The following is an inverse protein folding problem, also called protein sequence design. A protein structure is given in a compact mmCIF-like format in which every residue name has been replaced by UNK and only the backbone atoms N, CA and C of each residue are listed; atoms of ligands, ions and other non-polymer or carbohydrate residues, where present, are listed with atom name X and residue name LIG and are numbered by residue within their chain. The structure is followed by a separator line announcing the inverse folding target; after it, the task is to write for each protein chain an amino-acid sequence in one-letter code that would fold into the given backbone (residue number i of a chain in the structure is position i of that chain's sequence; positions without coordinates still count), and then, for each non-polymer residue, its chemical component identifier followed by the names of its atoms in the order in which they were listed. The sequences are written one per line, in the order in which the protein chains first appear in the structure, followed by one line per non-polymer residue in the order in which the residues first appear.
data_IF_117379801224
#
_entry.id   IF_117379801224
#
_cell.length_a   1.000
_cell.length_b   1.000
_cell.length_c   1.000
_cell.angle_alpha   90.00
_cell.angle_beta   90.00
_cell.angle_gamma   90.00
#
_symmetry.space_group_name_H-M   'P 1'
#
loop_
_entity.id
_entity.type
_entity.pdbx_description
1 polymer ?
#
# COMPACT_ATOMS: atom_id res chain seq x y z
N UNK A 1 23.72 -4.09 14.61
CA UNK A 1 23.61 -2.72 14.73
C UNK A 1 22.66 -1.71 13.29
N UNK A 2 21.51 -1.80 13.88
CA UNK A 2 20.83 -0.76 12.75
C UNK A 2 22.00 0.46 12.55
N UNK A 3 22.18 0.74 10.94
CA UNK A 3 23.07 1.12 10.27
C UNK A 3 22.68 2.63 10.51
N UNK A 4 21.04 3.14 11.10
CA UNK A 4 20.46 4.34 11.32
C UNK A 4 20.06 4.14 12.38
N UNK A 5 20.78 5.46 13.57
CA UNK A 5 20.75 6.04 14.66
C UNK A 5 19.27 6.33 14.75
N UNK A 6 18.56 5.73 15.54
CA UNK A 6 17.11 5.89 16.36
C UNK A 6 17.03 7.47 16.58
N UNK A 7 17.57 8.36 16.94
CA UNK A 7 17.68 9.95 17.30
C UNK A 7 17.34 10.57 16.06
N UNK A 8 18.39 10.11 14.69
CA UNK A 8 18.15 11.17 13.74
C UNK A 8 16.73 10.70 12.71
N UNK A 9 16.10 9.10 13.33
CA UNK A 9 15.00 9.08 12.87
C UNK A 9 13.92 9.89 13.01
N UNK A 10 14.07 10.21 14.51
CA UNK A 10 12.90 10.86 15.30
C UNK A 10 13.12 12.42 14.88
N UNK A 11 14.49 12.36 14.59
CA UNK A 11 14.68 14.29 14.61
C UNK A 11 13.94 14.41 13.46
N UNK A 12 14.16 13.96 11.93
CA UNK A 12 13.89 13.74 11.15
C UNK A 12 12.55 14.07 11.12
N UNK A 13 11.69 12.92 11.40
CA UNK A 13 10.04 12.94 11.81
C UNK A 13 9.44 14.07 12.26
N UNK A 14 9.99 14.56 13.36
CA UNK A 14 9.65 15.98 13.92
C UNK A 14 9.67 17.04 13.00
N UNK A 15 10.93 17.41 12.46
CA UNK A 15 10.85 18.07 11.52
C UNK A 15 9.94 18.24 10.53
N UNK A 16 9.65 17.29 9.66
CA UNK A 16 8.80 17.25 8.52
C UNK A 16 7.49 17.57 9.34
N UNK A 17 7.37 17.09 10.63
CA UNK A 17 5.51 17.03 11.13
C UNK A 17 5.65 18.72 11.52
N UNK A 18 6.88 19.56 11.98
CA UNK A 18 6.71 20.89 11.91
C UNK A 18 6.62 21.48 10.69
N UNK A 19 7.37 21.04 9.69
CA UNK A 19 6.91 22.40 8.94
C UNK A 19 5.65 21.79 8.30
N UNK A 20 4.96 20.62 8.66
CA UNK A 20 3.84 20.52 7.87
C UNK A 20 2.87 21.36 8.55
N UNK A 21 2.70 21.26 10.03
CA UNK A 21 1.73 22.31 11.19
C UNK A 21 2.23 23.57 10.13
N UNK A 22 3.44 24.39 10.55
CA UNK A 22 3.65 25.84 10.30
C UNK A 22 3.00 26.63 8.82
N UNK A 23 3.20 25.23 7.87
CA UNK A 23 2.74 25.57 6.22
C UNK A 23 1.56 25.15 6.08
N UNK A 24 0.54 25.02 6.43
CA UNK A 24 -0.66 23.96 6.49
C UNK A 24 -1.04 24.33 4.73
N UNK A 25 -1.13 23.25 3.89
CA UNK A 25 -1.66 23.07 3.02
C UNK A 25 -2.57 22.81 2.63
N UNK A 26 -4.00 23.12 1.81
CA UNK A 26 -4.93 22.94 1.62
C UNK A 26 -5.71 21.53 0.93
N UNK A 27 -4.45 20.96 1.16
CA UNK A 27 -4.71 19.23 0.36
C UNK A 27 -3.80 18.29 1.25
N UNK A 28 -4.76 17.10 1.33
CA UNK A 28 -3.58 16.25 2.06
C UNK A 28 -2.68 15.98 1.16
N UNK A 29 -1.47 16.10 2.72
CA UNK A 29 -0.01 15.91 2.74
C UNK A 29 0.15 14.04 1.92
N UNK A 30 1.13 13.78 1.22
CA UNK A 30 1.86 12.53 1.20
C UNK A 30 2.93 13.07 1.43
N UNK A 31 3.37 11.42 1.93
CA UNK A 31 4.90 11.59 2.61
C UNK A 31 5.56 10.39 1.61
N UNK A 32 6.42 10.03 1.12
CA UNK A 32 7.20 9.57 0.77
C UNK A 32 8.35 8.85 1.48
N UNK A 33 8.68 7.53 1.22
CA UNK A 33 9.83 6.83 1.86
C UNK A 33 10.58 6.59 1.11
N UNK A 34 11.71 7.41 0.91
CA UNK A 34 12.74 6.81 -0.10
C UNK A 34 14.12 5.84 0.74
N UNK A 35 14.20 4.58 -0.12
CA UNK A 35 14.99 3.60 0.48
C UNK A 35 16.52 3.63 -0.59
N UNK A 36 17.41 4.26 0.13
CA UNK A 36 18.93 3.65 -0.32
C UNK A 36 19.63 2.69 0.10
N UNK A 37 19.54 1.56 -0.71
CA UNK A 37 20.81 0.80 -0.79
C UNK A 37 22.11 1.07 -0.88
N UNK A 38 22.96 0.17 -0.28
CA UNK A 38 24.51 0.91 -0.30
C UNK A 38 25.15 -0.45 -0.71
N UNK A 39 25.81 -0.98 -1.27
CA UNK A 39 26.91 -1.82 -1.40
C UNK A 39 25.64 -2.99 -2.24
N UNK A 40 24.38 -2.92 -2.87
CA UNK A 40 23.38 -3.88 -3.53
C UNK A 40 23.94 -3.80 -4.85
N UNK A 41 24.51 -5.03 -5.35
CA UNK A 41 24.91 -5.81 -6.58
C UNK A 41 23.40 -6.14 -7.30
N UNK A 42 23.19 -5.63 -8.29
CA UNK A 42 22.11 -6.01 -9.27
C UNK A 42 22.10 -7.57 -9.84
N UNK A 43 23.11 -7.81 -10.23
CA UNK A 43 23.12 -8.90 -10.78
C UNK A 43 22.95 -9.64 -9.94
N UNK A 44 23.77 -9.98 -8.53
CA UNK A 44 23.57 -11.38 -7.80
C UNK A 44 22.28 -11.34 -7.43
N UNK A 45 21.51 -10.63 -7.15
CA UNK A 45 20.45 -10.42 -6.29
C UNK A 45 19.20 -9.21 -7.18
N UNK A 46 18.29 -10.31 -7.93
CA UNK A 46 17.71 -8.94 -8.75
C UNK A 46 16.15 -8.31 -8.22
N UNK A 47 15.95 -8.71 -6.63
CA UNK A 47 15.25 -8.74 -6.79
C UNK A 47 15.35 -8.57 -4.43
N UNK A 48 15.04 -7.24 -4.31
CA UNK A 48 14.69 -7.33 -2.62
C UNK A 48 13.47 -7.51 -2.45
N UNK A 49 13.02 -8.97 -1.78
CA UNK A 49 11.50 -9.04 -1.58
C UNK A 49 11.42 -8.84 0.19
N UNK A 50 11.30 -7.48 0.42
CA UNK A 50 10.94 -7.48 1.91
C UNK A 50 9.39 -7.41 2.36
N UNK A 51 8.73 -7.92 3.06
CA UNK A 51 6.87 -7.58 3.39
C UNK A 51 7.23 -6.71 4.51
N UNK A 52 6.66 -5.33 4.14
CA UNK A 52 6.38 -4.79 5.51
C UNK A 52 4.95 -4.70 5.88
N UNK A 53 4.76 -4.83 6.79
CA UNK A 53 3.06 -4.37 7.48
C UNK A 53 3.40 -3.09 8.07
N UNK A 54 2.13 -1.85 7.56
CA UNK A 54 2.19 -0.38 7.91
C UNK A 54 0.70 -0.48 8.44
N UNK A 55 0.99 0.18 10.21
CA UNK A 55 -0.07 0.35 10.17
C UNK A 55 -0.99 1.29 10.62
N UNK A 56 -0.61 2.23 9.75
CA UNK A 56 -1.56 3.13 8.97
C UNK A 56 -1.94 2.96 8.00
N UNK A 57 -3.23 3.03 7.20
CA UNK A 57 -3.41 2.99 5.57
C UNK A 57 -3.22 4.13 4.63
N UNK A 58 -1.98 3.97 3.79
CA UNK A 58 -1.96 5.25 3.49
C UNK A 58 -2.94 5.65 1.96
N UNK A 59 -3.72 4.78 1.60
CA UNK A 59 -4.69 5.27 1.11
C UNK A 59 -6.11 4.64 1.12
N UNK A 60 -7.25 5.24 2.28
CA UNK A 60 -7.86 5.18 2.72
C UNK A 60 -9.39 5.00 1.30
N UNK A 61 -9.15 5.42 0.51
CA UNK A 61 -10.14 5.21 -0.80
C UNK A 61 -9.54 3.96 -1.66
N UNK A 62 -8.28 3.51 -1.28
CA UNK A 62 -8.22 2.25 -2.11
C UNK A 62 -9.65 1.19 -1.88
N UNK A 63 -10.05 0.94 -2.64
CA UNK A 63 -10.90 -0.92 -2.25
C UNK A 63 -10.31 -1.57 -2.91
N UNK A 64 -10.26 -2.54 -1.63
CA UNK A 64 -9.40 -3.83 -2.81
C UNK A 64 -10.68 -4.99 -1.84
N UNK A 65 -10.59 -6.08 -3.86
CA UNK A 65 -11.84 -6.84 -3.84
C UNK A 65 -10.79 -7.95 -3.75
N UNK A 66 -11.48 -9.19 -3.24
CA UNK A 66 -10.98 -10.39 -3.15
C UNK A 66 -11.35 -10.92 -4.41
N UNK A 67 -10.97 -11.78 -4.90
CA UNK A 67 -11.09 -13.04 -5.59
C UNK A 67 -10.48 -14.27 -5.23
N UNK A 68 -11.52 -15.04 -5.07
CA UNK A 68 -11.16 -16.14 -4.25
C UNK A 68 -12.39 -17.40 -4.21
N UNK A 69 -11.68 -18.72 -4.35
CA UNK A 69 -12.90 -19.86 -4.36
C UNK A 69 -13.74 -19.51 -2.73
N UNK A 70 -14.47 -20.60 -2.85
CA UNK A 70 -15.40 -20.24 -1.81
C UNK A 70 -15.13 -20.09 -0.29
N UNK A 71 -13.91 -20.95 -0.03
CA UNK A 71 -13.11 -20.60 1.25
C UNK A 71 -12.27 -19.03 1.81
N UNK A 72 -12.06 -18.41 0.42
CA UNK A 72 -11.74 -16.90 0.75
C UNK A 72 -12.96 -15.91 1.11
N UNK A 73 -13.79 -16.89 0.04
CA UNK A 73 -15.36 -15.87 0.11
C UNK A 73 -15.99 -15.52 1.41
N UNK A 74 -15.84 -16.67 1.91
CA UNK A 74 -16.28 -17.11 3.59
C UNK A 74 -15.36 -16.53 3.81
N UNK A 75 -14.41 -16.39 4.28
CA UNK A 75 -13.64 -15.12 5.16
C UNK A 75 -13.75 -13.82 4.31
N UNK A 76 -13.83 -13.54 3.36
CA UNK A 76 -13.98 -12.08 2.97
C UNK A 76 -15.33 -11.57 3.26
N UNK A 77 -16.32 -12.12 3.12
CA UNK A 77 -17.75 -12.23 3.47
C UNK A 77 -17.96 -11.70 5.01
N UNK A 78 -17.12 -12.56 6.03
CA UNK A 78 -17.20 -12.41 7.37
C UNK A 78 -16.00 -11.04 8.15
N UNK A 79 -14.91 -10.50 7.01
CA UNK A 79 -14.62 -8.89 6.63
C UNK A 79 -14.93 -8.01 6.52
N UNK A 80 -16.49 -8.32 5.67
CA UNK A 80 -17.00 -7.26 4.71
C UNK A 80 -15.91 -6.88 4.10
N UNK A 81 -15.02 -7.44 3.18
CA UNK A 81 -14.81 -6.80 2.53
C UNK A 81 -15.40 -7.98 0.90
N UNK A 82 -15.27 -6.78 0.37
CA UNK A 82 -15.81 -7.10 -1.52
C UNK A 82 -15.27 -7.97 -2.26
N UNK A 83 -16.22 -9.44 -2.44
CA UNK A 83 -15.59 -10.62 -3.07
C UNK A 83 -16.52 -10.92 -4.72
N UNK A 84 -16.00 -11.13 -5.67
CA UNK A 84 -16.14 -11.90 -6.51
C UNK A 84 -15.67 -12.82 -6.98
N UNK A 85 -16.53 -13.52 -7.37
CA UNK A 85 -16.45 -15.03 -8.21
C UNK A 85 -16.12 -15.02 -9.22
N UNK A 86 -15.54 -15.93 -9.90
CA UNK A 86 -15.23 -16.62 -11.18
C UNK A 86 -16.14 -16.29 -12.33
N UNK A 87 -17.50 -16.60 -11.81
CA UNK A 87 -18.84 -16.45 -12.94
C UNK A 87 -19.03 -14.96 -13.05
N UNK A 88 -18.77 -13.92 -11.87
CA UNK A 88 -18.85 -12.60 -12.23
C UNK A 88 -17.88 -11.77 -12.88
N UNK A 89 -16.79 -12.15 -12.63
CA UNK A 89 -16.14 -12.21 -13.74
C UNK A 89 -15.72 -11.98 -14.97
N UNK A 90 -16.06 -13.38 -15.40
CA UNK A 90 -16.11 -13.68 -16.24
C UNK A 90 -17.76 -12.71 -17.32
N UNK A 91 -18.33 -12.56 -16.44
CA UNK A 91 -19.25 -11.47 -17.13
C UNK A 91 -18.60 -10.03 -16.80
N UNK A 92 -17.99 -9.79 -16.09
CA UNK A 92 -17.53 -8.65 -16.07
C UNK A 92 -16.53 -8.29 -17.32
N UNK A 93 -15.23 -9.23 -17.47
CA UNK A 93 -14.47 -9.10 -19.01
C UNK A 93 -15.19 -8.67 -19.88
N UNK A 94 -16.42 -9.47 -20.26
CA UNK A 94 -17.35 -9.22 -21.82
C UNK A 94 -17.79 -7.98 -22.07
N UNK A 95 -18.05 -7.04 -20.87
CA UNK A 95 -18.43 -5.38 -20.98
C UNK A 95 -17.38 -4.66 -20.59
N UNK A 96 -16.49 -4.12 -21.51
CA UNK A 96 -15.74 -3.09 -21.74
C UNK A 96 -16.37 -1.44 -21.05
N UNK A 97 -17.59 -1.30 -21.25
CA UNK A 97 -18.16 -0.37 -19.89
C UNK A 97 -17.75 -0.37 -18.56
N UNK A 98 -18.15 -1.45 -18.09
CA UNK A 98 -18.21 -2.02 -16.67
C UNK A 98 -16.66 -2.32 -16.29
N UNK A 99 -15.72 -2.87 -16.64
CA UNK A 99 -14.59 -2.21 -17.00
C UNK A 99 -13.94 -1.01 -16.69
N UNK A 100 -14.33 0.01 -17.56
CA UNK A 100 -13.81 1.27 -17.45
C UNK A 100 -14.49 2.08 -16.11
N UNK A 101 -15.74 2.09 -15.41
CA UNK A 101 -16.21 1.93 -14.61
C UNK A 101 -15.65 1.41 -13.03
N UNK A 102 -15.00 0.39 -13.50
CA UNK A 102 -14.36 0.37 -11.72
C UNK A 102 -12.38 1.27 -12.12
#
# INVERSE_FOLDING_TARGET
MSKVSREALYESLNACLTASKEKKRKFRETIELQVALKNYDPQKDKRFSGTIRLKNIPRPGMKVCILGDQQHMDEATANNLPCMDVEALKKLNKNKKLIKKL
#
